data_IF_520503150753
#
_entry.id   IF_520503150753
#
_cell.length_a   1.000
_cell.length_b   1.000
_cell.length_c   1.000
_cell.angle_alpha   90.00
_cell.angle_beta   90.00
_cell.angle_gamma   90.00
#
_symmetry.space_group_name_H-M   'P 1'
#
loop_
_entity.id
_entity.type
_entity.pdbx_description
1 polymer ?
#
# COMPACT_ATOMS: atom_id res chain seq x y z
N UNK A 1 -28.06 -1.65 -14.47
CA UNK A 1 -27.16 -0.08 -15.85
C UNK A 1 -26.82 0.54 -14.74
N UNK A 2 -25.31 0.50 -15.56
CA UNK A 2 -24.62 2.02 -14.12
C UNK A 2 -24.81 3.27 -15.27
N UNK A 3 -25.51 4.20 -14.55
CA UNK A 3 -25.59 5.58 -14.82
C UNK A 3 -24.50 6.41 -15.76
N UNK A 4 -23.82 7.43 -16.68
CA UNK A 4 -23.12 8.13 -17.28
C UNK A 4 -23.03 9.38 -16.04
N UNK A 5 -24.39 9.39 -15.18
CA UNK A 5 -24.16 10.31 -14.06
C UNK A 5 -23.44 10.12 -12.49
N UNK A 6 -23.31 8.82 -12.99
CA UNK A 6 -22.54 8.16 -11.54
C UNK A 6 -21.26 9.31 -11.07
N UNK A 7 -21.58 10.59 -10.39
CA UNK A 7 -19.92 11.19 -10.19
C UNK A 7 -20.09 11.22 -9.07
N UNK A 8 -20.54 10.28 -8.26
CA UNK A 8 -20.48 9.92 -6.65
C UNK A 8 -20.14 8.51 -6.53
N UNK A 9 -19.70 7.78 -7.14
CA UNK A 9 -19.28 6.21 -6.89
C UNK A 9 -17.67 6.96 -6.91
N UNK A 10 -17.29 5.45 -5.74
CA UNK A 10 -15.77 5.18 -5.56
C UNK A 10 -14.91 5.06 -6.70
N UNK A 11 -15.82 4.26 -7.65
CA UNK A 11 -15.17 3.82 -9.30
C UNK A 11 -14.48 5.34 -9.67
N UNK A 12 -15.79 6.05 -10.45
CA UNK A 12 -15.01 7.04 -10.92
C UNK A 12 -14.45 8.31 -10.53
N UNK A 13 -14.55 8.32 -8.70
CA UNK A 13 -13.35 9.69 -8.07
C UNK A 13 -11.78 8.94 -8.73
N UNK A 14 -11.86 7.20 -7.96
CA UNK A 14 -10.47 7.12 -8.22
C UNK A 14 -9.69 6.98 -9.66
N UNK A 15 -10.93 7.06 -10.64
CA UNK A 15 -10.64 7.25 -12.42
C UNK A 15 -10.16 8.83 -12.22
N UNK A 16 -10.95 9.69 -11.75
CA UNK A 16 -10.58 11.17 -11.50
C UNK A 16 -9.64 11.75 -11.23
N UNK A 17 -8.94 11.01 -9.88
CA UNK A 17 -7.64 11.10 -9.11
C UNK A 17 -6.83 10.92 -9.80
N UNK A 18 -6.58 9.85 -10.53
CA UNK A 18 -5.53 9.04 -11.48
C UNK A 18 -5.36 10.40 -12.35
N UNK A 19 -6.39 10.20 -13.36
CA UNK A 19 -5.91 11.52 -14.17
C UNK A 19 -5.27 12.59 -13.51
N UNK A 20 -5.95 13.20 -12.46
CA UNK A 20 -5.38 14.33 -12.37
C UNK A 20 -3.93 13.85 -11.71
N UNK A 21 -3.60 12.90 -11.64
CA UNK A 21 -2.29 12.70 -10.69
C UNK A 21 -1.19 12.23 -11.70
N UNK A 22 -1.25 11.96 -13.10
CA UNK A 22 -0.77 11.69 -14.37
C UNK A 22 -0.54 13.29 -14.45
N UNK A 23 -1.51 13.78 -14.85
CA UNK A 23 -1.36 15.34 -15.26
C UNK A 23 -0.46 16.12 -14.07
N UNK A 24 -0.32 15.89 -12.90
CA UNK A 24 0.46 17.14 -12.16
C UNK A 24 1.52 16.14 -11.83
N UNK A 25 2.42 14.91 -12.42
CA UNK A 25 3.60 14.31 -12.23
C UNK A 25 4.14 15.30 -13.55
N UNK A 26 3.56 15.12 -14.53
CA UNK A 26 3.52 15.70 -15.98
C UNK A 26 4.42 17.20 -15.93
N UNK A 27 3.41 17.95 -15.41
CA UNK A 27 3.78 19.09 -14.38
C UNK A 27 5.08 19.58 -13.55
N UNK A 28 5.07 18.58 -12.83
CA UNK A 28 6.27 18.62 -11.78
C UNK A 28 7.66 18.11 -12.29
N UNK A 29 7.70 17.65 -13.69
CA UNK A 29 8.53 17.32 -14.35
C UNK A 29 9.04 18.38 -14.94
N UNK A 30 8.77 19.71 -15.30
CA UNK A 30 8.99 20.75 -15.91
C UNK A 30 9.39 21.61 -14.96
N UNK A 31 8.36 21.38 -13.50
CA UNK A 31 7.84 23.33 -12.74
C UNK A 31 8.68 21.91 -11.40
N UNK A 32 10.10 21.84 -11.09
CA UNK A 32 10.68 21.39 -10.11
C UNK A 32 10.51 21.78 -9.11
N UNK A 33 10.48 22.70 -8.61
CA UNK A 33 10.72 24.20 -7.74
C UNK A 33 8.56 24.39 -7.40
N UNK A 34 7.68 24.13 -7.94
CA UNK A 34 6.71 23.84 -7.33
C UNK A 34 6.09 22.94 -6.04
N UNK A 35 6.07 23.73 -5.04
CA UNK A 35 5.96 22.96 -3.72
C UNK A 35 4.57 22.67 -3.27
N UNK A 36 3.62 23.81 -3.99
CA UNK A 36 2.16 23.80 -3.89
C UNK A 36 1.53 22.41 -4.68
N UNK A 37 1.89 22.64 -5.68
CA UNK A 37 1.63 21.37 -6.63
C UNK A 37 1.85 20.24 -6.35
N UNK A 38 3.06 20.68 -5.70
CA UNK A 38 3.52 18.95 -5.38
C UNK A 38 3.00 18.29 -3.94
N UNK A 39 2.25 19.35 -2.64
CA UNK A 39 1.39 19.04 -1.93
C UNK A 39 0.18 18.65 -2.28
N UNK A 40 -0.39 18.91 -3.39
CA UNK A 40 -1.88 18.84 -3.79
C UNK A 40 -1.65 17.68 -4.65
N UNK A 41 -0.41 17.34 -4.85
CA UNK A 41 -0.11 15.97 -5.67
C UNK A 41 -0.32 14.38 -4.68
N UNK A 42 0.47 14.85 -3.42
CA UNK A 42 0.40 14.01 -2.42
C UNK A 42 -0.98 13.86 -1.44
N UNK A 43 -2.00 14.91 -1.55
CA UNK A 43 -2.86 14.78 -0.85
C UNK A 43 -4.01 14.00 -1.90
N UNK A 44 -4.01 14.30 -2.95
CA UNK A 44 -4.73 13.62 -4.07
C UNK A 44 -4.36 11.59 -3.72
N UNK A 45 -3.14 11.81 -4.07
CA UNK A 45 -2.47 10.26 -3.75
C UNK A 45 -3.19 9.66 -2.59
N UNK A 46 -3.11 10.64 -1.31
CA UNK A 46 -3.37 10.12 -0.35
C UNK A 46 -5.20 9.38 -0.05
N UNK A 47 -6.12 10.52 -0.69
CA UNK A 47 -7.14 10.45 -1.04
C UNK A 47 -7.58 8.85 -1.82
N UNK A 48 -7.40 8.94 -2.57
CA UNK A 48 -7.34 7.91 -3.87
C UNK A 48 -6.98 6.59 -3.07
N UNK A 49 -5.82 6.55 -2.48
CA UNK A 49 -5.14 5.29 -1.21
C UNK A 49 -6.81 4.99 -0.37
N UNK A 50 -7.23 6.19 0.37
CA UNK A 50 -8.19 5.79 1.34
C UNK A 50 -9.27 5.49 0.49
N UNK A 51 -9.41 5.35 -0.84
CA UNK A 51 -11.04 5.44 -1.10
C UNK A 51 -10.65 3.67 -1.83
N UNK A 52 -9.79 3.52 -2.14
CA UNK A 52 -8.98 2.04 -2.45
C UNK A 52 -9.27 1.18 -1.19
N UNK A 53 -8.77 1.26 -0.07
CA UNK A 53 -9.30 0.67 1.16
C UNK A 53 -10.44 0.89 1.62
N UNK A 54 -11.33 2.05 1.38
CA UNK A 54 -12.85 1.73 1.70
C UNK A 54 -13.36 0.54 0.83
N UNK A 55 -13.37 0.45 -0.61
CA UNK A 55 -13.42 -0.14 -1.70
C UNK A 55 -13.10 -1.75 -1.54
N UNK A 56 -11.92 -2.34 -0.78
CA UNK A 56 -11.54 -2.83 -0.28
C UNK A 56 -12.34 -3.51 0.59
N UNK A 57 -12.99 -2.89 1.60
CA UNK A 57 -13.95 -3.44 2.82
C UNK A 57 -15.44 -3.70 2.35
N UNK A 58 -16.03 -2.95 1.17
CA UNK A 58 -17.22 -2.59 0.49
C UNK A 58 -17.52 -3.63 -0.04
N UNK A 59 -16.68 -3.40 -1.33
CA UNK A 59 -16.94 -4.11 -2.66
C UNK A 59 -15.10 -4.91 -3.42
N UNK A 60 -15.51 -5.92 -3.07
CA UNK A 60 -13.62 -6.54 -3.60
C UNK A 60 -13.36 -6.97 -4.97
N UNK A 61 -14.95 -6.73 -6.07
CA UNK A 61 -14.72 -6.74 -7.16
C UNK A 61 -14.52 -5.78 -8.28
N UNK A 62 -15.07 -4.74 -7.70
CA UNK A 62 -14.40 -3.28 -8.17
C UNK A 62 -13.68 -2.95 -8.06
N UNK A 63 -12.47 -3.64 -6.43
CA UNK A 63 -11.62 -3.14 -6.00
C UNK A 63 -10.51 -3.68 -7.13
N UNK A 64 -10.58 -5.24 -7.46
CA UNK A 64 -9.50 -6.18 -8.41
C UNK A 64 -10.08 -5.20 -9.52
N UNK A 65 -11.04 -4.85 -10.51
CA UNK A 65 -11.26 -4.11 -11.89
C UNK A 65 -11.01 -2.99 -11.71
N UNK A 66 -10.47 -2.14 -10.69
CA UNK A 66 -9.67 -0.96 -10.58
C UNK A 66 -8.51 -1.24 -10.53
N UNK A 67 -7.79 -1.84 -9.91
CA UNK A 67 -6.60 -2.34 -9.51
C UNK A 67 -6.12 -3.01 -10.88
N UNK A 68 -6.39 -3.57 -11.58
CA UNK A 68 -6.56 -4.17 -12.80
C UNK A 68 -6.58 -2.60 -13.62
N UNK A 69 -7.34 -2.08 -13.92
CA UNK A 69 -7.66 -0.94 -14.86
C UNK A 69 -6.56 0.16 -14.47
N UNK A 70 -6.43 0.43 -13.94
CA UNK A 70 -5.35 1.36 -13.21
C UNK A 70 -3.38 0.97 -12.95
N UNK A 71 -3.49 -0.50 -13.22
CA UNK A 71 -2.37 -1.21 -12.96
C UNK A 71 -1.90 -0.25 -11.39
N UNK A 72 -2.51 0.07 -10.35
CA UNK A 72 -2.47 0.47 -9.58
C UNK A 72 -1.18 -0.56 -8.36
N UNK A 73 -0.45 -0.93 -8.07
CA UNK A 73 -0.10 -1.68 -7.01
C UNK A 73 -0.19 -0.96 -5.41
N UNK A 74 -1.23 -1.23 -5.14
CA UNK A 74 -1.28 -1.25 -3.54
C UNK A 74 -0.30 -2.05 -2.73
N UNK A 75 0.59 -1.04 -2.45
CA UNK A 75 1.66 -1.96 -0.75
C UNK A 75 0.80 -2.00 0.14
N UNK A 76 0.16 -1.87 0.40
CA UNK A 76 -1.16 -2.51 1.45
C UNK A 76 -0.35 -3.61 1.67
N UNK A 77 -0.04 -4.02 2.79
CA UNK A 77 0.02 -5.60 3.26
C UNK A 77 -0.97 -5.99 3.49
N UNK A 78 -1.32 -7.50 3.30
CA UNK A 78 -2.97 -7.43 3.47
C UNK A 78 -2.68 -7.24 5.25
N UNK A 79 -4.01 -6.40 5.35
CA UNK A 79 -4.31 -6.40 7.05
C UNK A 79 -4.45 -7.44 7.83
N UNK A 80 -3.17 -7.72 8.77
CA UNK A 80 -4.09 -8.83 9.59
C UNK A 80 -4.74 -8.56 10.35
N UNK A 81 -5.81 -9.04 10.51
CA UNK A 81 -7.05 -9.22 11.41
C UNK A 81 -6.46 -9.61 12.25
N UNK A 82 -5.74 -8.34 13.42
CA UNK A 82 -5.38 -9.05 14.96
C UNK A 82 -6.91 -8.66 15.46
N UNK A 83 -7.05 -9.13 16.88
CA UNK A 83 -7.33 -8.53 18.06
C UNK A 83 -6.10 -8.45 18.56
N UNK A 84 -5.99 -6.80 18.93
CA UNK A 84 -4.59 -6.34 19.91
C UNK A 84 -4.01 -6.80 20.58
N UNK A 85 -2.93 -7.46 20.39
CA UNK A 85 -1.69 -7.53 21.50
C UNK A 85 -0.65 -7.98 20.82
N UNK A 86 0.35 -6.77 21.39
CA UNK A 86 1.85 -7.15 21.28
C UNK A 86 2.91 -7.83 20.34
N UNK A 87 3.21 -6.26 19.43
CA UNK A 87 4.36 -6.46 18.63
C UNK A 87 4.97 -5.45 19.47
N UNK A 88 5.92 -5.59 20.50
CA UNK A 88 7.08 -4.80 20.30
C UNK A 88 8.09 -4.58 19.27
N UNK A 89 8.13 -3.21 18.85
CA UNK A 89 9.01 -2.72 17.84
C UNK A 89 10.41 -3.01 18.26
N UNK A 90 10.68 -3.88 18.12
CA UNK A 90 12.14 -4.21 18.48
C UNK A 90 13.27 -3.55 17.33
N UNK A 91 13.51 -2.90 17.14
CA UNK A 91 14.51 -2.32 16.25
C UNK A 91 16.25 -3.23 16.56
N UNK A 92 16.55 -4.15 15.67
CA UNK A 92 17.94 -5.00 16.59
C UNK A 92 18.33 -5.50 14.70
N UNK A 93 18.64 -5.28 14.07
CA UNK A 93 19.18 -5.15 12.65
C UNK A 93 20.56 -5.99 13.20
N UNK A 94 20.69 -6.86 12.98
CA UNK A 94 22.18 -7.79 12.76
C UNK A 94 22.86 -8.45 13.59
N UNK A 95 21.89 -9.89 13.75
CA UNK A 95 23.48 -10.80 14.08
C UNK A 95 22.43 -12.65 13.07
N UNK A 96 23.75 -12.57 12.75
CA UNK A 96 23.58 -14.23 11.66
C UNK A 96 23.27 -14.71 12.51
N UNK A 97 22.36 -16.24 12.91
CA UNK A 97 22.65 -17.13 13.66
C UNK A 97 23.98 -17.96 13.00
N UNK A 98 24.94 -18.28 13.34
CA UNK A 98 25.77 -19.35 12.84
C UNK A 98 25.04 -20.56 13.00
N UNK A 99 24.75 -21.62 12.59
CA UNK A 99 24.43 -23.15 12.69
C UNK A 99 25.72 -23.63 12.47
N UNK A 100 26.45 -23.84 13.57
CA UNK A 100 27.21 -25.54 13.79
C UNK A 100 26.54 -26.47 15.01
N UNK A 101 26.20 -27.50 13.99
CA UNK A 101 25.70 -28.48 14.48
C UNK A 101 27.28 -29.08 14.74
N UNK A 102 26.74 -29.79 16.39
CA UNK A 102 27.87 -30.45 17.01
C UNK A 102 27.10 -31.48 18.00
N UNK A 103 25.98 -32.37 17.53
CA UNK A 103 26.44 -33.66 18.10
C UNK A 103 27.25 -34.32 19.49
N UNK A 104 26.62 -33.92 20.10
CA UNK A 104 27.53 -34.36 21.47
C UNK A 104 27.56 -35.99 21.93
N UNK A 105 27.99 -36.94 21.24
CA UNK A 105 28.30 -37.97 21.82
C UNK A 105 28.39 -38.13 23.62
N UNK A 106 27.55 -38.78 24.43
CA UNK A 106 27.78 -38.59 25.83
C UNK A 106 28.84 -40.37 25.98
N UNK A 107 29.84 -40.30 26.37
CA UNK A 107 30.58 -41.08 27.04
C UNK A 107 31.75 -40.98 27.85
N UNK A 108 31.32 -41.90 29.14
CA UNK A 108 31.89 -41.80 30.38
C UNK A 108 33.24 -42.50 30.69
N UNK A 109 33.84 -42.61 31.36
CA UNK A 109 34.37 -41.91 32.85
C UNK A 109 36.05 -42.36 33.08
N UNK A 110 37.17 -41.55 33.74
CA UNK A 110 37.65 -42.15 34.79
C UNK A 110 38.43 -40.89 35.42
#
# INVERSE_FOLDING_TARGET
MRHATDTGTPEFQIARATQRIRQLVQHMEVHRKDLASRRGLEQIVQDRRKMLKYLRRTNLESYKAICEKLSIKDRVPPTPTYPAVGRRFGINSGRQEKLKNSNRPIGKPF
#
